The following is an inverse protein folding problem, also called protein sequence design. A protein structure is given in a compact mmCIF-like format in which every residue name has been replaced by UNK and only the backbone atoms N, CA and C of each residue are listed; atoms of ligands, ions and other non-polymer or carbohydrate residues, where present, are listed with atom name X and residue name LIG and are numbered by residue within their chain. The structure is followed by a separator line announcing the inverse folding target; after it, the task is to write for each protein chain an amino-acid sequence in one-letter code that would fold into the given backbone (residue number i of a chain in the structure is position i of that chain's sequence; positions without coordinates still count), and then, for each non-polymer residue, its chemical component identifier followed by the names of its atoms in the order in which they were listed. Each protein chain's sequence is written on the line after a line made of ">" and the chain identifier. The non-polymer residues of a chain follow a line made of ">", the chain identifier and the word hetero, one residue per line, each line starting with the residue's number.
data_IF_578870632710
#
_entry.id   IF_578870632710
#
_cell.length_a   1.000
_cell.length_b   1.000
_cell.length_c   1.000
_cell.angle_alpha   90.00
_cell.angle_beta   90.00
_cell.angle_gamma   90.00
#
_symmetry.space_group_name_H-M   'P 1'
#
loop_
_entity.id
_entity.type
_entity.pdbx_description
1 polymer ?
#
# COMPACT_ATOMS: atom_id res chain seq x y z
N UNK A 1 8.22 20.53 -21.29
CA UNK A 1 9.37 20.57 -20.57
C UNK A 1 10.09 19.05 -21.01
N UNK A 2 11.88 18.92 -20.96
CA UNK A 2 12.28 17.73 -21.02
C UNK A 2 12.62 16.85 -20.26
N UNK A 3 12.54 15.64 -20.30
CA UNK A 3 12.48 14.98 -19.12
C UNK A 3 13.56 14.82 -18.32
N UNK A 4 15.19 15.58 -19.04
CA UNK A 4 15.85 16.24 -18.23
C UNK A 4 15.77 16.88 -16.94
N UNK A 5 14.23 18.06 -17.54
CA UNK A 5 13.72 19.13 -16.37
C UNK A 5 13.09 19.09 -15.15
N UNK A 6 12.57 17.68 -15.75
CA UNK A 6 11.73 16.98 -14.42
C UNK A 6 12.15 16.54 -13.58
N UNK A 7 13.37 16.13 -14.02
CA UNK A 7 14.54 15.24 -13.12
C UNK A 7 14.95 16.47 -12.03
N UNK A 8 15.29 17.40 -12.35
CA UNK A 8 16.03 18.63 -11.56
C UNK A 8 15.59 18.76 -10.23
N UNK A 9 14.31 18.39 -9.90
CA UNK A 9 13.60 18.77 -8.88
C UNK A 9 14.06 17.53 -7.94
N UNK A 10 13.84 16.29 -8.73
CA UNK A 10 14.26 15.25 -7.52
C UNK A 10 15.56 15.23 -7.22
N UNK A 11 16.02 15.25 -5.52
CA UNK A 11 17.19 15.29 -5.24
C UNK A 11 17.79 13.82 -4.71
N UNK A 12 16.93 12.96 -4.58
CA UNK A 12 17.55 11.76 -4.23
C UNK A 12 17.77 10.63 -5.54
N UNK A 13 17.13 11.05 -6.36
CA UNK A 13 17.90 10.27 -7.60
C UNK A 13 18.89 10.46 -8.33
N UNK A 14 19.79 9.95 -8.38
CA UNK A 14 21.20 10.11 -8.88
C UNK A 14 22.42 10.38 -7.60
N UNK A 15 21.99 10.21 -6.88
CA UNK A 15 23.05 11.01 -5.58
C UNK A 15 24.32 9.63 -5.12
N UNK A 16 24.84 9.95 -4.93
CA UNK A 16 26.36 8.87 -5.16
C UNK A 16 25.75 8.23 -3.31
N UNK A 17 25.92 9.32 -2.23
CA UNK A 17 25.61 8.55 -1.31
C UNK A 17 24.19 9.00 -0.65
N UNK A 18 22.96 7.72 -0.15
CA UNK A 18 21.82 7.93 0.28
C UNK A 18 21.85 7.84 1.79
N UNK A 19 21.54 9.11 2.43
CA UNK A 19 21.39 9.24 3.55
C UNK A 19 19.86 7.96 4.42
N UNK A 20 20.44 7.62 5.07
CA UNK A 20 19.25 6.44 5.40
C UNK A 20 19.08 7.47 6.96
N UNK A 21 17.64 7.26 6.97
CA UNK A 21 17.16 8.21 8.49
C UNK A 21 16.36 6.66 9.05
N UNK A 22 16.62 7.06 10.46
CA UNK A 22 16.16 6.12 11.68
C UNK A 22 15.13 6.36 11.83
N UNK A 23 14.48 7.99 11.93
CA UNK A 23 13.43 8.46 12.54
C UNK A 23 12.13 8.80 11.64
N UNK A 24 10.97 8.65 12.09
CA UNK A 24 9.83 9.00 10.89
C UNK A 24 10.23 10.31 10.53
N UNK A 25 10.12 10.63 9.03
CA UNK A 25 10.90 11.89 8.53
C UNK A 25 10.37 12.21 6.92
N UNK A 26 8.53 12.13 7.14
CA UNK A 26 7.73 12.54 5.86
C UNK A 26 8.43 13.82 4.73
N UNK A 27 9.36 14.54 5.44
CA UNK A 27 10.09 15.23 4.67
C UNK A 27 10.86 15.25 3.36
N UNK A 28 11.12 13.50 4.02
CA UNK A 28 11.87 12.33 2.64
C UNK A 28 11.30 12.41 1.11
N UNK A 29 9.68 12.35 1.47
CA UNK A 29 8.92 12.19 0.26
C UNK A 29 8.88 13.54 -0.63
N UNK A 30 9.39 12.53 -2.14
CA UNK A 30 9.37 13.18 -3.04
C UNK A 30 8.24 12.91 -4.21
N UNK A 31 7.98 14.06 -4.95
CA UNK A 31 7.03 13.67 -6.31
C UNK A 31 7.45 14.68 -7.42
N UNK A 32 6.92 13.84 -8.47
CA UNK A 32 6.96 14.52 -9.96
C UNK A 32 5.54 14.54 -10.82
N UNK A 33 5.95 15.18 -11.71
CA UNK A 33 4.59 15.82 -12.91
C UNK A 33 3.92 14.58 -13.44
N UNK A 34 2.68 14.08 -13.21
CA UNK A 34 2.07 13.34 -14.02
C UNK A 34 1.59 13.49 -14.98
N UNK A 35 2.31 13.17 -16.52
CA UNK A 35 2.64 13.21 -17.32
C UNK A 35 0.60 12.63 -17.80
N UNK A 36 0.02 11.87 -17.33
CA UNK A 36 -1.03 11.31 -17.74
C UNK A 36 -2.35 11.53 -17.23
N UNK A 37 -2.35 12.60 -16.67
CA UNK A 37 -3.71 13.41 -15.60
C UNK A 37 -4.79 13.74 -16.27
N UNK A 38 -4.70 13.07 -17.59
CA UNK A 38 -6.02 13.61 -18.07
C UNK A 38 -6.69 12.19 -18.20
N UNK A 39 -6.35 10.82 -17.49
CA UNK A 39 -6.49 9.42 -17.61
C UNK A 39 -6.61 8.88 -16.08
N UNK A 40 -7.84 8.17 -15.86
CA UNK A 40 -7.72 7.19 -14.74
C UNK A 40 -6.52 5.94 -14.65
N UNK A 41 -5.59 5.78 -13.98
CA UNK A 41 -4.99 4.76 -13.62
C UNK A 41 -4.59 4.53 -12.41
N UNK A 42 -4.47 3.46 -11.64
CA UNK A 42 -3.82 3.10 -11.21
C UNK A 42 -1.86 2.64 -10.82
N UNK A 43 -1.74 3.34 -9.70
CA UNK A 43 0.01 2.86 -9.48
C UNK A 43 -0.25 1.74 -8.29
N UNK A 44 0.84 1.10 -8.00
CA UNK A 44 0.22 0.10 -6.95
C UNK A 44 2.25 0.07 -6.83
N UNK A 45 2.34 -0.30 -5.16
CA UNK A 45 3.32 -0.45 -4.82
C UNK A 45 3.39 -1.55 -3.30
N UNK A 46 4.22 -2.43 -3.72
CA UNK A 46 4.19 -4.23 -2.72
C UNK A 46 5.43 -3.75 -2.10
N UNK A 47 5.68 -2.92 -0.81
CA UNK A 47 6.86 -2.51 -0.19
C UNK A 47 6.37 -3.66 0.99
N UNK A 48 7.42 -4.77 0.92
CA UNK A 48 7.27 -6.18 2.22
C UNK A 48 7.97 -5.88 3.05
N UNK A 49 8.98 -5.14 2.95
CA UNK A 49 10.62 -5.17 3.90
C UNK A 49 10.09 -3.71 5.28
N UNK A 50 8.49 -3.32 5.20
CA UNK A 50 8.16 -1.95 6.52
C UNK A 50 8.81 -2.87 7.65
N UNK A 51 9.59 -2.00 8.61
CA UNK A 51 9.56 -2.06 10.07
C UNK A 51 9.03 -1.24 10.83
N UNK A 52 8.81 -1.32 11.64
CA UNK A 52 8.31 -0.19 13.14
C UNK A 52 8.47 -0.71 14.09
N UNK A 53 8.65 -0.28 15.44
CA UNK A 53 8.63 -0.71 16.68
C UNK A 53 7.59 -0.91 17.74
N UNK A 54 7.39 -1.84 18.21
CA UNK A 54 6.38 -1.72 19.40
C UNK A 54 6.51 -0.51 20.50
N UNK A 55 5.18 0.67 20.65
CA UNK A 55 5.97 2.00 21.55
C UNK A 55 5.60 1.73 22.58
N UNK A 56 5.49 0.25 23.43
CA UNK A 56 5.37 -0.31 24.60
C UNK A 56 6.48 -1.02 25.13
N UNK A 57 6.96 -2.11 24.27
CA UNK A 57 7.94 -3.06 24.03
C UNK A 57 9.20 -2.32 23.73
N UNK A 58 9.27 -2.07 22.56
CA UNK A 58 10.70 -1.24 21.62
C UNK A 58 10.27 -3.09 20.94
N UNK A 59 9.76 -3.79 20.81
CA UNK A 59 9.51 -5.08 20.17
C UNK A 59 9.49 -4.77 18.25
N UNK A 60 10.52 -5.24 17.65
CA UNK A 60 10.36 -4.82 16.48
C UNK A 60 9.03 -5.76 15.62
N UNK A 61 8.28 -4.47 14.66
CA UNK A 61 7.59 -5.27 14.02
C UNK A 61 7.55 -5.43 12.63
N UNK A 62 7.10 -6.17 11.58
CA UNK A 62 7.23 -6.09 10.54
C UNK A 62 5.89 -6.44 9.66
N UNK A 63 5.87 -6.03 8.61
CA UNK A 63 4.92 -6.09 7.98
C UNK A 63 4.74 -5.74 5.95
N UNK A 64 4.11 -5.98 5.38
CA UNK A 64 3.81 -5.96 3.81
C UNK A 64 3.12 -4.74 3.95
N UNK A 65 3.51 -3.68 3.24
CA UNK A 65 2.36 -2.43 3.04
C UNK A 65 2.37 -2.39 1.33
N UNK A 66 0.83 -2.42 1.16
CA UNK A 66 0.33 -2.70 -0.31
C UNK A 66 0.01 -0.82 -0.28
N UNK A 67 -0.02 0.06 -0.69
CA UNK A 67 0.30 1.71 -1.52
C UNK A 67 -0.71 1.16 -2.53
N UNK A 68 -1.95 1.69 -3.38
CA UNK A 68 -2.68 1.93 -4.47
C UNK A 68 -3.29 3.03 -4.33
N UNK A 69 -2.78 3.82 -5.51
CA UNK A 69 -3.68 5.48 -5.78
C UNK A 69 -3.69 5.44 -7.36
N UNK A 70 -5.11 6.47 -7.46
CA UNK A 70 -5.02 7.13 -8.70
C UNK A 70 -4.17 8.37 -8.70
N UNK A 71 -3.35 8.52 -9.75
CA UNK A 71 -2.54 9.82 -9.73
C UNK A 71 -3.62 11.40 -9.91
N UNK A 72 -3.36 12.26 -9.75
CA UNK A 72 -3.96 13.86 -9.96
C UNK A 72 -2.62 14.21 -10.89
N UNK A 73 -2.22 14.98 -10.63
CA UNK A 73 -1.12 16.04 -11.03
C UNK A 73 0.32 15.47 -11.00
N UNK A 74 0.24 14.68 -9.49
CA UNK A 74 1.74 14.26 -8.79
C UNK A 74 1.82 12.62 -8.79
N UNK A 75 2.95 11.94 -9.12
CA UNK A 75 3.24 10.91 -8.72
C UNK A 75 4.32 10.84 -7.91
N UNK A 76 4.72 9.95 -6.70
CA UNK A 76 5.22 9.62 -5.93
C UNK A 76 6.87 9.17 -6.37
N UNK A 77 7.59 9.96 -5.77
CA UNK A 77 9.15 9.32 -6.48
C UNK A 77 9.39 7.91 -5.57
N UNK A 78 9.60 6.81 -6.11
CA UNK A 78 9.84 5.79 -5.54
C UNK A 78 10.73 5.20 -4.88
N UNK A 79 11.82 6.06 -4.96
CA UNK A 79 13.52 6.08 -3.84
C UNK A 79 13.24 6.86 -2.83
N UNK A 80 12.43 7.85 -2.63
CA UNK A 80 12.14 8.98 -1.64
C UNK A 80 10.92 8.09 -0.94
N UNK A 81 9.81 7.25 -1.66
CA UNK A 81 8.72 6.45 -0.86
C UNK A 81 9.80 5.50 -0.12
N UNK A 82 10.61 4.49 -0.30
CA UNK A 82 11.71 3.56 -0.28
C UNK A 82 12.29 3.99 1.25
N UNK A 83 12.90 5.49 1.23
CA UNK A 83 13.09 5.89 2.56
C UNK A 83 12.80 6.48 3.18
N UNK A 84 11.28 6.93 2.85
CA UNK A 84 10.36 7.32 3.66
C UNK A 84 9.65 6.16 4.55
N UNK A 85 9.52 4.96 4.05
CA UNK A 85 8.96 3.84 4.88
C UNK A 85 10.06 2.93 5.46
N UNK A 86 11.33 3.12 5.32
CA UNK A 86 12.92 2.98 5.72
C UNK A 86 12.99 3.81 7.25
N UNK A 87 12.49 5.11 7.19
CA UNK A 87 12.34 6.20 8.64
C UNK A 87 11.23 5.37 9.78
N UNK A 88 10.51 4.71 9.58
CA UNK A 88 9.74 3.66 10.63
C UNK A 88 10.55 3.07 11.41
N UNK A 89 11.60 2.44 10.63
CA UNK A 89 12.51 1.58 11.35
C UNK A 89 12.52 1.62 12.82
N UNK A 90 12.74 2.42 13.41
CA UNK A 90 13.07 2.79 15.32
C UNK A 90 11.96 3.71 15.34
N UNK A 91 11.41 3.89 14.81
CA UNK A 91 10.09 4.34 15.01
C UNK A 91 8.90 3.54 15.87
N UNK A 92 8.99 3.85 17.43
CA UNK A 92 7.63 3.41 17.66
C UNK A 92 5.79 3.90 18.21
N UNK A 93 5.50 2.93 16.97
CA UNK A 93 4.01 3.37 17.21
C UNK A 93 3.23 2.28 16.76
N UNK A 94 1.37 2.77 17.40
CA UNK A 94 0.91 1.65 17.10
C UNK A 94 0.80 1.13 15.56
N UNK A 95 0.31 -0.30 15.07
CA UNK A 95 -0.15 -0.72 13.95
C UNK A 95 -1.03 0.34 12.65
N UNK A 96 -1.82 0.32 13.42
CA UNK A 96 -3.46 1.47 13.34
C UNK A 96 -3.18 2.61 12.55
N UNK A 97 -1.96 3.47 13.91
CA UNK A 97 -1.42 4.63 13.72
C UNK A 97 -0.19 4.31 12.24
N UNK A 98 0.48 4.01 11.58
CA UNK A 98 1.89 4.46 10.88
C UNK A 98 1.21 3.73 9.67
N UNK A 99 -0.59 2.95 9.33
CA UNK A 99 -0.74 3.50 8.43
C UNK A 99 -1.81 4.28 8.15
N UNK A 100 -2.62 4.85 8.86
CA UNK A 100 -2.95 5.86 9.01
C UNK A 100 -2.46 7.58 8.94
N UNK A 101 -1.20 7.15 9.32
CA UNK A 101 0.09 8.41 8.85
C UNK A 101 0.62 8.06 7.45
N UNK A 102 0.90 6.79 7.29
CA UNK A 102 1.72 6.86 5.59
C UNK A 102 0.45 7.49 5.11
N UNK A 103 -0.76 6.81 4.81
CA UNK A 103 -1.89 7.47 3.78
C UNK A 103 -2.11 8.92 4.12
N UNK A 104 -2.17 9.58 5.14
CA UNK A 104 -2.28 11.18 5.41
C UNK A 104 -1.26 12.26 4.78
N UNK A 105 0.30 11.45 5.25
CA UNK A 105 1.49 12.17 4.33
C UNK A 105 1.35 11.64 2.93
N UNK A 106 0.83 10.81 2.45
CA UNK A 106 1.16 10.49 0.70
C UNK A 106 -0.50 11.64 0.33
N UNK A 107 -1.41 11.81 0.83
CA UNK A 107 -2.90 12.25 0.52
C UNK A 107 -2.25 13.72 0.08
N UNK A 108 -1.11 14.34 1.61
CA UNK A 108 -0.98 15.75 1.73
C UNK A 108 0.14 15.77 0.27
N UNK A 109 1.02 14.93 0.19
CA UNK A 109 2.06 15.28 -0.84
C UNK A 109 1.49 15.08 -2.16
N UNK A 110 0.69 14.14 -2.81
CA UNK A 110 0.10 14.01 -3.98
C UNK A 110 -1.23 14.99 -4.19
N UNK A 111 -2.28 14.75 -3.55
CA UNK A 111 -3.50 15.31 -3.62
C UNK A 111 -4.09 14.15 -4.77
N UNK A 112 -4.10 12.79 -4.17
CA UNK A 112 -4.35 12.57 -5.66
C UNK A 112 -5.89 12.33 -5.69
N UNK A 113 -6.41 11.09 -6.68
CA UNK A 113 -8.35 11.56 -6.85
C UNK A 113 -8.40 10.43 -5.89
N UNK A 114 -7.45 9.33 -5.35
CA UNK A 114 -7.67 8.52 -4.92
C UNK A 114 -6.47 7.52 -4.42
N UNK A 115 -6.75 7.22 -3.17
CA UNK A 115 -5.66 6.16 -2.38
C UNK A 115 -6.37 5.71 -1.26
N UNK A 116 -5.76 4.57 -1.34
CA UNK A 116 -5.65 3.29 -0.38
C UNK A 116 -4.23 2.74 0.41
N UNK A 117 -4.11 2.55 1.21
CA UNK A 117 -2.91 2.09 2.17
C UNK A 117 -3.21 0.61 2.73
N UNK A 118 -2.72 -0.19 2.56
CA UNK A 118 -3.03 -1.39 3.59
C UNK A 118 -1.88 -1.85 3.67
N UNK A 119 -1.98 -2.40 5.39
CA UNK A 119 -0.83 -2.83 6.20
C UNK A 119 -0.88 -4.35 6.24
N UNK A 120 0.14 -5.77 6.00
CA UNK A 120 0.00 -6.93 6.74
C UNK A 120 1.16 -7.11 7.38
N UNK A 121 0.47 -6.77 8.93
CA UNK A 121 1.35 -7.63 9.82
C UNK A 121 1.75 -8.24 10.12
N UNK A 122 2.97 -9.11 10.64
CA UNK A 122 3.00 -10.41 10.68
C UNK A 122 2.39 -10.57 12.63
N UNK A 123 1.73 -11.97 12.55
CA UNK A 123 0.73 -12.14 13.33
C UNK A 123 1.78 -11.91 14.90
N UNK A 124 1.29 -11.35 16.79
CA UNK A 124 1.65 -11.64 17.31
C UNK A 124 0.90 -12.35 18.50
N UNK A 125 1.39 -13.67 19.32
CA UNK A 125 0.69 -14.48 19.77
C UNK A 125 -0.44 -14.96 19.14
N UNK A 126 -0.39 -15.33 17.79
CA UNK A 126 -1.57 -15.92 16.89
C UNK A 126 -2.39 -14.64 16.42
N UNK A 127 -2.50 -13.05 16.65
CA UNK A 127 -3.16 -11.94 16.00
C UNK A 127 -2.45 -11.63 15.07
N UNK A 128 -3.46 -11.47 14.31
CA UNK A 128 -2.64 -10.47 13.12
C UNK A 128 -3.79 -9.44 12.70
N UNK A 129 -3.21 -8.24 12.66
CA UNK A 129 -3.84 -6.99 12.45
C UNK A 129 -3.54 -6.37 11.34
N UNK A 130 -4.44 -6.33 10.71
CA UNK A 130 -4.26 -5.69 8.93
C UNK A 130 -4.90 -4.23 8.90
N UNK A 131 -4.40 -2.98 9.65
CA UNK A 131 -5.02 -1.80 9.17
C UNK A 131 -5.16 -1.70 7.67
N UNK A 132 -6.08 -0.95 7.20
CA UNK A 132 -6.79 -0.26 6.12
C UNK A 132 -6.60 1.12 6.24
N UNK A 133 -6.20 2.10 5.37
CA UNK A 133 -6.47 3.62 5.13
C UNK A 133 -6.98 3.50 3.34
N UNK A 134 -8.16 4.68 3.62
CA UNK A 134 -8.59 5.18 1.76
C UNK A 134 -9.00 6.45 2.29
N UNK A 135 -8.96 7.17 0.94
CA UNK A 135 -9.15 8.20 1.14
C UNK A 135 -9.45 8.19 -0.53
N UNK A 136 -10.83 8.93 -0.99
CA UNK A 136 -11.04 9.36 -2.00
C UNK A 136 -11.57 10.65 -2.04
N UNK A 137 -10.77 11.73 -2.86
CA UNK A 137 -10.79 13.09 -3.12
C UNK A 137 -12.23 13.79 -2.88
N UNK A 138 -13.14 14.64 -1.56
CA UNK A 138 -14.36 14.77 -1.58
C UNK A 138 -15.04 15.64 -2.66
N UNK A 139 -16.33 15.67 -2.78
CA UNK A 139 -17.20 16.18 -4.27
C UNK A 139 -16.63 15.70 -5.70
N UNK A 140 -15.90 14.74 -5.52
CA UNK A 140 -15.71 14.12 -6.73
C UNK A 140 -16.31 12.53 -7.10
N UNK A 141 -16.51 11.79 -8.35
CA UNK A 141 -17.01 10.03 -8.55
C UNK A 141 -15.89 9.80 -7.47
N UNK A 142 -14.87 9.68 -7.19
CA UNK A 142 -13.99 8.69 -6.32
C UNK A 142 -14.44 9.23 -4.90
N UNK A 143 -14.59 9.68 -3.79
CA UNK A 143 -15.59 9.96 -2.50
C UNK A 143 -16.35 8.67 -2.36
N UNK A 144 -16.84 8.00 -2.66
CA UNK A 144 -17.68 6.88 -2.19
C UNK A 144 -16.46 5.86 -3.34
N UNK A 145 -15.85 5.66 -3.82
CA UNK A 145 -15.25 4.94 -4.28
C UNK A 145 -14.47 3.82 -3.26
N UNK A 146 -13.78 4.04 -1.91
CA UNK A 146 -13.22 3.71 -1.46
C UNK A 146 -13.95 2.39 -0.45
N UNK A 147 -15.05 2.56 -0.17
CA UNK A 147 -16.19 1.76 0.60
C UNK A 147 -16.64 0.46 -1.24
N UNK A 148 -16.95 1.10 -1.69
CA UNK A 148 -16.76 -0.23 -2.97
C UNK A 148 -16.16 -0.51 -3.36
N UNK A 149 -15.17 -0.32 -3.39
CA UNK A 149 -13.79 -1.27 -3.33
C UNK A 149 -13.45 -2.20 -2.50
N UNK A 150 -13.45 -1.89 -1.56
CA UNK A 150 -12.92 -2.77 -0.56
C UNK A 150 -14.07 -4.11 -0.42
N UNK A 151 -15.32 -3.74 -0.32
CA UNK A 151 -16.75 -4.48 -0.79
C UNK A 151 -16.11 -5.46 -1.73
N UNK A 152 -16.07 -5.00 -2.96
CA UNK A 152 -15.93 -5.73 -3.87
C UNK A 152 -15.18 -6.29 -4.45
N UNK A 153 -13.48 -6.01 -3.45
CA UNK A 153 -12.58 -7.25 -3.22
C UNK A 153 -12.64 -8.35 -2.14
N UNK A 154 -13.51 -7.71 -0.96
CA UNK A 154 -14.14 -8.88 -0.25
C UNK A 154 -15.04 -10.00 -0.96
N UNK A 155 -15.98 -9.49 -1.86
CA UNK A 155 -17.36 -10.39 -2.13
C UNK A 155 -16.31 -11.25 -3.49
N UNK A 156 -15.10 -10.70 -4.31
CA UNK A 156 -14.21 -11.44 -5.21
C UNK A 156 -13.62 -12.49 -4.44
N UNK A 157 -13.02 -12.41 -3.36
CA UNK A 157 -12.22 -13.19 -2.61
C UNK A 157 -13.30 -14.78 -1.98
N UNK A 158 -14.82 -14.44 -1.68
CA UNK A 158 -15.24 -15.15 -0.85
C UNK A 158 -15.90 -15.80 -1.90
N UNK A 159 -15.72 -15.43 -3.32
CA UNK A 159 -16.31 -16.20 -4.78
C UNK A 159 -15.10 -17.32 -5.01
N UNK A 160 -14.24 -16.64 -4.71
CA UNK A 160 -13.06 -17.52 -5.59
C UNK A 160 -12.91 -18.49 -3.84
N UNK A 161 -12.99 -18.48 -3.03
CA UNK A 161 -12.73 -19.53 -1.94
C UNK A 161 -14.06 -20.62 -2.17
N UNK A 162 -15.41 -20.17 -2.39
CA UNK A 162 -16.40 -20.58 -2.74
C UNK A 162 -16.27 -21.85 -4.26
N UNK A 163 -15.99 -21.07 -4.64
CA UNK A 163 -15.26 -21.67 -6.32
C UNK A 163 -14.06 -23.12 -6.29
N UNK A 164 -13.74 -22.80 -5.16
CA UNK A 164 -12.43 -23.58 -5.10
C UNK A 164 -12.75 -24.52 -4.21
N UNK A 165 -13.55 -23.92 -2.91
CA UNK A 165 -14.22 -25.50 -1.87
C UNK A 165 -15.33 -26.41 -3.27
N UNK A 166 -16.11 -26.01 -3.96
CA UNK A 166 -16.53 -26.82 -4.80
C UNK A 166 -15.86 -27.56 -5.89
N UNK A 167 -15.00 -26.96 -6.44
CA UNK A 167 -13.72 -27.52 -7.42
C UNK A 167 -13.09 -29.21 -6.51
N UNK A 168 -13.09 -29.11 -5.28
CA UNK A 168 -12.62 -29.78 -4.59
C UNK A 168 -13.61 -30.85 -4.23
N UNK A 169 -14.86 -30.82 -3.84
CA UNK A 169 -15.97 -31.58 -3.91
C UNK A 169 -16.52 -32.27 -5.04
N UNK A 170 -15.97 -31.59 -5.70
CA UNK A 170 -16.07 -32.08 -7.66
C UNK A 170 -15.39 -33.14 -7.63
N UNK A 171 -14.08 -32.85 -7.62
CA UNK A 171 -12.91 -34.00 -7.65
C UNK A 171 -13.07 -35.37 -7.06
N UNK A 172 -13.14 -34.92 -5.48
CA UNK A 172 -13.85 -35.74 -4.58
C UNK A 172 -15.02 -37.00 -5.45
N UNK A 173 -15.77 -36.54 -5.79
CA UNK A 173 -16.90 -37.15 -6.24
C UNK A 173 -16.81 -37.92 -7.66
N UNK A 174 -15.93 -36.86 -8.76
CA UNK A 174 -14.93 -37.75 -9.89
C UNK A 174 -14.46 -39.07 -9.34
N UNK A 175 -13.51 -38.72 -8.00
CA UNK A 175 -12.73 -39.89 -7.90
C UNK A 175 -13.01 -40.93 -7.35
N UNK A 176 -14.54 -41.36 -6.59
CA UNK A 176 -15.47 -41.95 -6.09
C UNK A 176 -15.73 -42.95 -7.10
N UNK A 177 -16.45 -42.01 -8.30
CA UNK A 177 -17.10 -42.97 -9.47
C UNK A 177 -15.97 -43.40 -10.24
N UNK A 178 -14.63 -42.99 -10.34
CA UNK A 178 -13.70 -43.74 -11.24
C UNK A 178 -13.26 -44.94 -10.99
N UNK A 179 -12.98 -45.00 -9.08
CA UNK A 179 -12.43 -46.34 -8.52
C UNK A 179 -13.35 -47.22 -8.16
N UNK A 180 -14.54 -47.18 -8.32
CA UNK A 180 -16.24 -48.06 -8.59
C UNK A 180 -15.60 -48.82 -10.45
N UNK A 181 -15.01 -48.72 -11.20
CA UNK A 181 -14.56 -49.19 -12.54
C UNK A 181 -13.07 -50.34 -12.22
#
# INVERSE_FOLDING_TARGET
>A
MSQQEEMKNLTLLGSKETPYIFEYSPQVLESFDNRHADNDYFIKFNCPEFTSLCPITGQPDFASIYISYIPDQLCVESKSLKLYLFSYRNHGDFHENCINTIGKDLVELLNPRYLEVWGKFTPRGGISIDPYYNYGRPKTKYENMPSNVFLIMIYILKTLIIVNLMMKVLMRIMDFFLVKK
#
